data_IF_315103586510
#
_entry.id   IF_315103586510
#
_cell.length_a   1.000
_cell.length_b   1.000
_cell.length_c   1.000
_cell.angle_alpha   90.00
_cell.angle_beta   90.00
_cell.angle_gamma   90.00
#
_symmetry.space_group_name_H-M   'P 1'
#
loop_
_entity.id
_entity.type
_entity.pdbx_description
1 polymer ?
#
# COMPACT_ATOMS: atom_id res chain seq x y z
N UNK A 1 -6.77 -3.74 -8.91
CA UNK A 1 -5.84 -3.46 -9.39
C UNK A 1 -6.22 -2.94 -11.01
N UNK A 2 -7.53 -3.33 -11.75
CA UNK A 2 -7.61 -2.62 -13.70
C UNK A 2 -7.48 -1.28 -13.16
N UNK A 3 -8.60 -0.65 -12.06
CA UNK A 3 -7.92 0.79 -11.76
C UNK A 3 -6.86 1.46 -11.68
N UNK A 4 -5.71 0.79 -10.65
CA UNK A 4 -4.73 1.63 -10.72
C UNK A 4 -3.82 1.63 -12.00
N UNK A 5 -4.23 0.59 -12.91
CA UNK A 5 -3.17 0.64 -14.16
C UNK A 5 -3.94 1.41 -15.36
N UNK A 6 -5.41 1.70 -15.38
CA UNK A 6 -6.24 2.79 -15.79
C UNK A 6 -6.00 4.29 -15.48
N UNK A 7 -5.15 4.52 -14.15
CA UNK A 7 -4.55 5.73 -13.62
C UNK A 7 -3.23 5.43 -13.87
N UNK A 8 -2.63 4.94 -13.62
CA UNK A 8 -1.17 5.26 -14.34
C UNK A 8 -0.86 5.32 -15.49
N UNK A 9 -1.54 4.65 -16.84
CA UNK A 9 -1.62 4.83 -18.23
C UNK A 9 -2.48 6.30 -18.64
N UNK A 10 -3.62 6.92 -17.93
CA UNK A 10 -3.74 8.24 -18.08
C UNK A 10 -2.65 9.41 -17.63
N UNK A 11 -2.22 8.88 -16.08
CA UNK A 11 -1.30 9.69 -15.66
C UNK A 11 -0.02 10.19 -16.14
N UNK A 12 0.49 9.22 -17.54
CA UNK A 12 1.57 8.48 -18.20
C UNK A 12 1.74 9.69 -19.36
N UNK A 13 0.03 9.77 -20.00
CA UNK A 13 -0.02 10.44 -20.80
C UNK A 13 -0.26 11.76 -20.97
N UNK A 14 -0.60 12.24 -19.65
CA UNK A 14 -0.49 13.50 -19.00
C UNK A 14 0.87 14.28 -18.98
N UNK A 15 1.79 13.30 -18.20
CA UNK A 15 3.22 13.66 -18.07
C UNK A 15 3.86 13.75 -19.27
N UNK A 16 4.00 12.98 -20.34
CA UNK A 16 4.20 12.47 -21.36
C UNK A 16 5.75 11.73 -21.58
N UNK A 17 4.71 10.55 -20.89
CA UNK A 17 6.17 9.62 -20.46
C UNK A 17 7.39 9.17 -21.39
N UNK A 18 6.33 9.26 -22.24
CA UNK A 18 7.09 8.67 -23.56
C UNK A 18 7.19 6.90 -23.43
N UNK A 19 6.84 6.29 -22.95
CA UNK A 19 6.71 4.72 -22.60
C UNK A 19 5.41 4.45 -22.18
N UNK A 20 4.74 3.13 -22.89
CA UNK A 20 3.70 2.33 -22.65
C UNK A 20 4.13 1.74 -20.94
N UNK A 21 2.91 1.87 -19.87
CA UNK A 21 3.13 1.64 -18.08
C UNK A 21 1.73 0.07 -18.94
N UNK A 22 2.91 -1.03 -18.28
CA UNK A 22 1.66 -2.11 -18.84
C UNK A 22 1.32 -2.93 -17.79
N UNK A 23 0.34 -3.94 -17.63
CA UNK A 23 0.01 -4.71 -16.32
C UNK A 23 1.53 -5.36 -15.67
N UNK A 24 2.15 -5.68 -15.85
CA UNK A 24 3.49 -6.03 -15.04
C UNK A 24 4.19 -5.07 -14.30
N UNK A 25 4.07 -3.81 -14.81
CA UNK A 25 4.71 -2.40 -14.02
C UNK A 25 3.89 -1.61 -12.96
N UNK A 26 2.51 -2.54 -12.85
CA UNK A 26 1.94 -2.91 -11.18
C UNK A 26 1.31 -3.53 -10.05
N UNK A 27 2.59 -3.64 -9.41
CA UNK A 27 2.16 -4.84 -8.37
C UNK A 27 1.61 -4.05 -7.49
N UNK A 28 0.38 -4.61 -6.91
CA UNK A 28 -0.38 -4.87 -5.56
C UNK A 28 -0.49 -5.77 -5.17
N UNK A 29 -0.20 -6.06 -3.25
CA UNK A 29 -0.49 -6.80 -2.92
C UNK A 29 -1.87 -6.73 -1.96
N UNK A 30 -2.85 -7.34 -2.14
CA UNK A 30 -4.07 -7.07 -1.84
C UNK A 30 -4.13 -7.76 -0.33
N UNK A 31 -3.22 -8.67 -0.12
CA UNK A 31 -3.47 -9.49 1.74
C UNK A 31 -3.64 -8.76 2.58
N UNK A 32 -3.33 -7.57 2.64
CA UNK A 32 -2.89 -6.80 3.90
C UNK A 32 -4.09 -5.40 3.94
N UNK A 33 -5.08 -5.71 2.68
CA UNK A 33 -6.64 -4.39 2.80
C UNK A 33 -7.21 -4.87 3.90
N UNK A 34 -7.50 -6.44 4.74
CA UNK A 34 -9.12 -6.92 5.22
C UNK A 34 -9.22 -5.59 6.40
N UNK A 35 -10.10 -6.12 7.08
CA UNK A 35 -11.65 -7.01 6.60
C UNK A 35 -12.11 -5.68 6.14
N UNK A 36 -12.21 -4.73 6.43
CA UNK A 36 -12.77 -4.19 5.23
C UNK A 36 -11.88 -2.31 5.41
N UNK A 37 -12.55 -1.54 4.43
CA UNK A 37 -11.79 0.03 4.44
C UNK A 37 -12.32 0.66 5.32
N UNK A 38 -11.12 1.12 6.08
CA UNK A 38 -11.25 1.77 7.24
C UNK A 38 -11.01 1.04 8.93
N UNK A 39 -11.28 -0.42 9.05
CA UNK A 39 -10.96 -1.39 9.46
C UNK A 39 -9.26 -2.06 9.92
N UNK A 40 -9.04 -1.67 11.47
CA UNK A 40 -7.22 -2.15 11.28
C UNK A 40 -7.46 -3.42 11.54
N UNK A 41 -6.88 -4.57 11.28
CA UNK A 41 -6.55 -6.22 11.53
C UNK A 41 -6.03 -5.90 12.69
N UNK A 42 -5.69 -7.37 13.57
CA UNK A 42 -4.73 -7.26 14.98
C UNK A 42 -3.32 -7.11 13.93
N UNK A 43 -3.12 -7.72 13.61
CA UNK A 43 -1.49 -7.48 12.69
C UNK A 43 -1.68 -6.14 12.27
N UNK A 44 -2.44 -5.36 11.63
CA UNK A 44 -1.70 -3.83 11.34
C UNK A 44 -1.77 -2.99 12.76
N UNK A 45 -2.52 -3.39 13.82
CA UNK A 45 -2.43 -3.08 15.21
C UNK A 45 -1.15 -3.02 16.28
N UNK A 46 -0.57 -4.92 15.81
CA UNK A 46 0.63 -4.72 16.28
C UNK A 46 1.70 -4.25 15.17
N UNK A 47 1.86 -3.93 14.10
CA UNK A 47 2.43 -2.78 13.11
C UNK A 47 3.20 -2.15 13.53
N UNK A 48 2.00 -0.87 13.53
CA UNK A 48 1.65 -0.21 14.55
C UNK A 48 2.39 0.01 15.77
N UNK A 49 2.02 -0.10 16.90
CA UNK A 49 2.86 -0.51 17.92
C UNK A 49 3.78 -0.65 17.78
N UNK A 50 4.80 -1.95 16.96
CA UNK A 50 5.60 -2.27 16.75
C UNK A 50 7.02 -0.65 16.60
N UNK A 51 6.78 -0.28 15.05
CA UNK A 51 7.03 0.93 14.55
C UNK A 51 7.06 1.68 15.38
N UNK A 52 6.11 2.11 16.02
CA UNK A 52 5.44 3.67 16.97
C UNK A 52 6.69 3.39 18.24
N UNK A 53 6.78 1.79 18.64
CA UNK A 53 7.38 1.93 19.85
C UNK A 53 9.59 1.74 19.61
N UNK A 54 9.78 1.26 18.58
CA UNK A 54 11.06 1.07 18.06
C UNK A 54 11.27 2.35 17.04
N UNK A 55 10.50 3.18 16.49
CA UNK A 55 11.39 4.16 15.67
C UNK A 55 10.66 5.97 15.92
N UNK A 56 9.75 5.38 16.76
CA UNK A 56 9.02 6.65 17.34
C UNK A 56 8.11 7.16 15.96
N UNK A 57 8.28 5.96 14.76
CA UNK A 57 7.33 7.19 14.00
C UNK A 57 5.92 6.27 13.99
N UNK A 58 4.96 7.27 13.88
CA UNK A 58 3.25 7.33 14.05
C UNK A 58 2.77 6.64 12.74
N UNK A 59 2.07 5.69 12.42
CA UNK A 59 1.43 5.21 11.47
C UNK A 59 0.03 4.96 11.70
N UNK A 60 -0.98 5.36 10.93
CA UNK A 60 -2.68 4.77 10.86
C UNK A 60 -2.85 3.83 11.06
N UNK A 61 -4.34 3.39 10.78
CA UNK A 61 -5.23 1.91 11.20
C UNK A 61 -5.33 2.00 10.00
N UNK A 62 -5.56 3.00 8.65
CA UNK A 62 -6.32 2.83 7.47
C UNK A 62 -5.26 2.69 6.59
N UNK A 63 -4.45 3.55 6.23
CA UNK A 63 -3.57 3.24 5.24
C UNK A 63 -1.79 3.03 5.93
N UNK A 64 -1.63 3.17 6.55
CA UNK A 64 -0.05 3.61 6.71
C UNK A 64 0.44 2.33 7.41
N UNK A 65 -0.38 1.50 8.41
CA UNK A 65 -0.51 0.70 9.63
C UNK A 65 -0.36 -0.60 8.90
N UNK A 66 -1.30 -0.68 7.43
CA UNK A 66 -1.33 -2.07 6.54
C UNK A 66 -0.21 -1.71 6.03
N UNK A 67 0.25 -0.81 5.25
CA UNK A 67 1.70 -1.01 4.27
C UNK A 67 2.80 -1.27 5.21
N UNK A 68 2.63 -1.01 6.42
CA UNK A 68 3.68 -0.92 7.56
C UNK A 68 3.68 -2.30 8.17
N UNK A 69 2.88 -2.92 8.39
CA UNK A 69 2.43 -4.67 8.05
C UNK A 69 3.14 -5.41 7.05
N UNK A 70 2.34 -4.67 6.44
CA UNK A 70 2.80 -6.04 4.80
C UNK A 70 4.36 -5.65 4.47
N UNK A 71 5.17 -4.22 4.68
CA UNK A 71 6.24 -4.26 4.39
C UNK A 71 7.23 -5.39 5.53
N UNK A 72 6.73 -5.33 6.87
CA UNK A 72 7.15 -6.45 8.26
C UNK A 72 7.38 -7.80 7.42
N UNK A 73 6.15 -8.29 6.85
CA UNK A 73 5.72 -9.68 6.74
C UNK A 73 6.38 -10.01 5.45
N UNK A 74 7.36 -9.18 4.61
CA UNK A 74 8.14 -9.54 3.51
C UNK A 74 9.38 -9.61 3.97
N UNK A 75 10.35 -9.10 4.94
CA UNK A 75 11.26 -9.19 5.39
C UNK A 75 11.65 -10.12 6.20
#
# INVERSE_FOLDING_TARGET
RAQVLDIAKRTADLVKLGREITADDVVLIEDYAYPVYGVPSEETKEAIRLVGRLEGMITDPVYEGKSMQGMIDLV
#
